data_IF_819982977223
#
_entry.id   IF_819982977223
#
_cell.length_a   1.000
_cell.length_b   1.000
_cell.length_c   1.000
_cell.angle_alpha   90.00
_cell.angle_beta   90.00
_cell.angle_gamma   90.00
#
_symmetry.space_group_name_H-M   'P 1'
#
loop_
_entity.id
_entity.type
_entity.pdbx_description
1 polymer ?
#
# COMPACT_ATOMS: atom_id res chain seq x y z
N UNK A 1 -11.46 7.03 30.43
CA UNK A 1 -10.62 7.96 29.11
C UNK A 1 -11.35 7.36 27.70
N UNK A 2 -12.15 7.98 27.19
CA UNK A 2 -12.90 7.49 25.73
C UNK A 2 -11.70 7.95 24.91
N UNK A 3 -10.88 6.40 23.97
CA UNK A 3 -10.13 6.56 22.66
C UNK A 3 -11.01 7.37 21.74
N UNK A 4 -11.70 8.76 21.54
CA UNK A 4 -11.78 8.46 19.98
C UNK A 4 -10.99 8.46 18.75
N UNK A 5 -11.23 7.18 17.85
CA UNK A 5 -10.71 7.25 16.52
C UNK A 5 -10.44 8.23 15.93
N UNK A 6 -9.33 8.50 16.22
CA UNK A 6 -8.78 10.45 15.45
C UNK A 6 -9.28 10.20 13.85
N UNK A 7 -10.05 11.15 13.66
CA UNK A 7 -10.43 11.35 12.37
C UNK A 7 -9.00 11.47 11.08
N UNK A 8 -8.56 10.26 10.85
CA UNK A 8 -8.17 10.07 9.79
C UNK A 8 -9.07 11.07 8.42
N UNK A 9 -8.63 12.04 8.25
CA UNK A 9 -9.12 12.69 6.46
C UNK A 9 -9.00 11.61 5.31
N UNK A 10 -9.96 11.23 4.82
CA UNK A 10 -9.84 10.56 3.92
C UNK A 10 -9.91 10.94 2.67
N UNK A 11 -8.62 12.17 2.42
CA UNK A 11 -8.19 12.85 1.45
C UNK A 11 -6.69 12.16 1.32
N UNK A 12 -5.92 11.87 2.29
CA UNK A 12 -4.27 11.49 1.81
C UNK A 12 -4.06 10.61 1.90
N UNK A 13 -5.38 9.27 1.91
CA UNK A 13 -4.66 7.41 1.91
C UNK A 13 -5.35 7.37 0.43
N UNK A 14 -4.39 6.89 -0.50
CA UNK A 14 -4.53 6.37 -1.50
C UNK A 14 -5.03 4.70 -1.89
N UNK A 15 -5.86 4.54 -2.70
CA UNK A 15 -6.45 3.33 -2.72
C UNK A 15 -5.27 2.17 -3.27
N UNK A 16 -5.42 1.15 -2.82
CA UNK A 16 -4.35 0.12 -3.45
C UNK A 16 -4.53 -0.20 -5.13
N UNK A 17 -5.06 0.44 -6.20
CA UNK A 17 -5.42 0.42 -7.16
C UNK A 17 -4.49 1.55 -7.56
N UNK A 18 -4.63 2.75 -6.87
CA UNK A 18 -3.68 3.85 -7.26
C UNK A 18 -2.17 3.60 -6.62
N UNK A 19 -1.93 3.32 -5.87
CA UNK A 19 -0.90 2.78 -5.28
C UNK A 19 -0.17 1.44 -6.20
N UNK A 20 -0.72 1.04 -7.26
CA UNK A 20 0.10 0.00 -8.02
C UNK A 20 0.12 0.39 -9.36
N UNK A 21 -0.52 1.64 -10.04
CA UNK A 21 -0.76 2.52 -10.85
C UNK A 21 0.30 3.37 -11.02
N UNK A 22 1.36 3.72 -9.68
CA UNK A 22 2.03 4.78 -9.59
C UNK A 22 3.36 4.95 -10.89
N UNK A 23 4.28 5.52 -11.35
CA UNK A 23 5.11 5.37 -11.86
C UNK A 23 6.08 4.96 -11.16
N UNK A 24 7.13 3.89 -12.03
CA UNK A 24 7.98 3.30 -11.29
C UNK A 24 7.74 2.54 -9.87
N UNK A 25 6.19 1.96 -10.07
CA UNK A 25 6.07 1.25 -8.81
C UNK A 25 6.29 -0.08 -8.89
N UNK A 26 6.95 -0.77 -7.86
CA UNK A 26 7.68 -2.18 -7.55
C UNK A 26 7.52 -3.11 -6.65
N UNK A 27 7.39 -4.54 -6.80
CA UNK A 27 7.59 -5.09 -5.21
C UNK A 27 8.26 -4.40 -4.38
N UNK A 28 9.76 -4.58 -4.23
CA UNK A 28 10.53 -3.93 -3.25
C UNK A 28 10.13 -2.74 -2.64
N UNK A 29 9.50 -1.65 -3.48
CA UNK A 29 9.13 -0.47 -3.33
C UNK A 29 8.19 -0.44 -2.11
N UNK A 30 6.80 -1.15 -2.71
CA UNK A 30 5.83 -1.47 -1.93
C UNK A 30 6.07 -2.59 0.01
N UNK A 31 6.87 -3.18 -0.53
CA UNK A 31 7.72 -3.53 0.76
C UNK A 31 8.64 -2.97 1.69
N UNK A 32 9.24 -2.25 0.89
CA UNK A 32 10.07 -1.15 1.92
C UNK A 32 8.84 -0.16 2.25
N UNK A 33 8.02 0.40 1.66
CA UNK A 33 6.97 1.19 2.73
C UNK A 33 5.96 0.39 3.90
N UNK A 34 5.91 -0.83 3.63
CA UNK A 34 5.13 -1.65 4.68
C UNK A 34 5.96 -2.16 5.96
N UNK A 35 7.20 -2.53 5.47
CA UNK A 35 8.42 -2.65 6.78
C UNK A 35 8.71 -1.49 7.16
N UNK A 36 9.11 -0.21 6.64
CA UNK A 36 9.01 0.84 7.57
C UNK A 36 7.85 1.76 7.19
N UNK A 37 6.80 1.62 8.03
CA UNK A 37 5.98 2.83 8.19
C UNK A 37 6.25 3.82 8.65
N UNK A 38 5.34 4.62 8.29
CA UNK A 38 6.25 6.06 8.61
C UNK A 38 4.71 6.31 10.01
N UNK A 39 5.15 6.93 11.39
CA UNK A 39 4.49 7.11 12.51
C UNK A 39 3.17 7.59 12.42
N UNK A 40 2.17 7.79 11.23
CA UNK A 40 0.58 7.25 11.12
C UNK A 40 0.82 6.30 10.87
N UNK A 41 1.35 4.96 10.22
CA UNK A 41 1.17 3.91 10.28
C UNK A 41 1.19 2.85 11.25
N UNK A 42 0.06 2.12 12.23
CA UNK A 42 0.20 1.24 13.41
C UNK A 42 1.50 0.28 12.86
N UNK A 43 1.91 -0.51 13.93
CA UNK A 43 2.74 -1.71 13.51
C UNK A 43 1.89 -2.65 13.21
N UNK A 44 1.78 -3.28 12.07
CA UNK A 44 1.37 -4.62 12.02
C UNK A 44 2.48 -5.85 11.60
N UNK A 45 2.15 -6.68 12.50
CA UNK A 45 3.44 -7.69 12.23
C UNK A 45 3.11 -8.29 11.33
N UNK A 46 3.70 -8.59 9.87
CA UNK A 46 3.54 -9.86 9.08
C UNK A 46 4.54 -11.06 8.90
N UNK A 47 3.83 -11.67 8.86
CA UNK A 47 5.03 -12.88 8.16
C UNK A 47 5.19 -13.07 6.96
N UNK A 48 6.69 -13.19 6.26
CA UNK A 48 7.28 -12.97 5.06
C UNK A 48 6.21 -13.55 4.12
N UNK A 49 4.87 -14.47 4.30
CA UNK A 49 4.51 -15.16 3.92
C UNK A 49 3.57 -14.23 3.43
N UNK A 50 2.76 -13.48 4.65
CA UNK A 50 1.38 -12.79 4.58
C UNK A 50 1.86 -11.31 3.69
N UNK A 51 3.18 -10.53 3.89
CA UNK A 51 3.86 -9.52 3.47
C UNK A 51 3.40 -9.75 2.02
N UNK A 52 4.29 -10.77 1.17
CA UNK A 52 4.44 -11.42 -0.07
C UNK A 52 2.80 -11.32 -1.01
N UNK A 53 2.14 -11.93 -0.42
CA UNK A 53 0.64 -11.51 -0.90
C UNK A 53 -0.47 -10.23 -0.63
N UNK A 54 -0.20 -10.08 0.32
CA UNK A 54 -0.28 -8.89 0.27
C UNK A 54 0.18 -7.61 -1.26
N UNK A 55 1.60 -7.57 -0.97
CA UNK A 55 2.18 -7.39 -1.95
C UNK A 55 1.78 -7.32 -3.80
N UNK A 56 1.86 -9.13 -3.62
CA UNK A 56 1.39 -9.52 -4.91
C UNK A 56 -0.10 -9.44 -5.21
N UNK A 57 -1.33 -9.25 -3.95
CA UNK A 57 -2.47 -8.52 -4.09
C UNK A 57 -2.40 -7.28 -4.78
N UNK A 58 -1.85 -6.20 -4.23
CA UNK A 58 -1.51 -4.65 -4.76
C UNK A 58 -1.35 -4.96 -6.42
N UNK A 59 -0.31 -5.08 -6.54
CA UNK A 59 0.53 -5.46 -7.97
C UNK A 59 -0.26 -6.22 -8.89
N UNK A 60 -1.36 -7.09 -8.57
CA UNK A 60 -2.60 -7.61 -9.55
C UNK A 60 -3.46 -6.45 -9.67
N UNK A 61 -3.72 -5.44 -9.51
CA UNK A 61 -4.72 -3.91 -9.74
C UNK A 61 -3.62 -2.96 -10.54
N UNK A 62 -2.38 -3.46 -10.93
CA UNK A 62 -1.77 -2.72 -11.97
C UNK A 62 -2.57 -2.47 -13.05
N UNK A 63 -3.09 -1.90 -13.94
CA UNK A 63 -3.85 -1.37 -15.31
C UNK A 63 -2.35 -2.00 -16.26
N UNK A 64 -3.01 -3.13 -17.21
CA UNK A 64 -2.09 -2.70 -18.36
C UNK A 64 -1.68 -1.78 -18.95
N UNK A 65 -0.37 -1.52 -19.16
CA UNK A 65 0.07 0.20 -20.19
C UNK A 65 -1.00 -0.10 -21.19
N UNK A 66 -2.00 0.94 -21.50
CA UNK A 66 -2.67 1.25 -23.01
C UNK A 66 -1.34 1.59 -24.03
N UNK A 67 -1.85 -0.26 -24.38
CA UNK A 67 -0.90 -0.32 -25.37
C UNK A 67 -0.42 0.71 -26.15
N UNK A 68 0.97 1.17 -26.63
CA UNK A 68 1.41 2.69 -27.13
C UNK A 68 1.08 2.05 -28.79
N UNK A 69 0.01 2.88 -29.32
CA UNK A 69 -0.40 2.64 -30.59
C UNK A 69 0.67 3.50 -31.54
#
# INVERSE_FOLDING_TARGET
MDASPGNIAKSDISSFHSIANKPNQTQERLAGAIIFPHPAMPNVSFTNAELRDVISYIMSLKSPEPASK
#
